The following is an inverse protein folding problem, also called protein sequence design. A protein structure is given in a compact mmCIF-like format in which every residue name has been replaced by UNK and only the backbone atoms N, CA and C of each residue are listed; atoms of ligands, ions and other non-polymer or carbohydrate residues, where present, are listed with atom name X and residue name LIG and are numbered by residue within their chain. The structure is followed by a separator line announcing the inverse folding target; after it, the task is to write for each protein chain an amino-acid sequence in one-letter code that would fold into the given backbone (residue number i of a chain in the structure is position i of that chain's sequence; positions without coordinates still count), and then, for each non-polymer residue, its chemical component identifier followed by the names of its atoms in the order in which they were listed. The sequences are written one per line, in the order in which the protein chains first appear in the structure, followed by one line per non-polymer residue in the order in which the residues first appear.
data_IF_736647161211
#
_entry.id   IF_736647161211
#
_cell.length_a   1.000
_cell.length_b   1.000
_cell.length_c   1.000
_cell.angle_alpha   90.00
_cell.angle_beta   90.00
_cell.angle_gamma   90.00
#
_symmetry.space_group_name_H-M   'P 1'
#
loop_
_entity.id
_entity.type
_entity.pdbx_description
1 polymer ?
#
# COMPACT_ATOMS: atom_id res chain seq x y z
N UNK A 1 -5.14 14.43 34.99
CA UNK A 1 -4.61 14.35 33.41
C UNK A 1 -5.17 13.03 33.02
N UNK A 2 -5.76 13.10 31.89
CA UNK A 2 -6.04 12.00 31.04
C UNK A 2 -5.00 11.69 30.22
N UNK A 3 -4.25 10.52 30.29
CA UNK A 3 -3.37 9.97 29.86
C UNK A 3 -3.66 9.54 28.08
N UNK A 4 -4.92 9.31 27.43
CA UNK A 4 -5.50 9.41 26.23
C UNK A 4 -7.36 10.22 26.12
N UNK A 5 -7.25 10.90 25.17
CA UNK A 5 -8.67 11.03 25.06
C UNK A 5 -9.97 10.17 24.36
N UNK A 6 -10.95 9.93 24.96
CA UNK A 6 -11.77 8.98 24.43
C UNK A 6 -12.14 9.12 22.59
N UNK A 7 -12.11 10.90 22.37
CA UNK A 7 -11.77 10.99 20.56
C UNK A 7 -11.01 10.02 20.05
N UNK A 8 -10.14 10.55 20.67
CA UNK A 8 -9.01 9.56 19.52
C UNK A 8 -9.07 8.56 19.46
N UNK A 9 -9.58 7.60 20.27
CA UNK A 9 -9.91 6.20 20.12
C UNK A 9 -10.96 6.26 19.38
N UNK A 10 -11.85 7.35 19.19
CA UNK A 10 -12.74 6.78 18.33
C UNK A 10 -12.73 7.13 16.82
N UNK A 11 -12.00 8.25 16.55
CA UNK A 11 -10.66 8.21 16.02
C UNK A 11 -10.70 7.32 15.16
N UNK A 12 -9.78 6.96 15.79
CA UNK A 12 -8.92 5.72 15.33
C UNK A 12 -9.54 4.43 14.64
N UNK A 13 -10.65 4.21 15.43
CA UNK A 13 -11.78 2.89 14.99
C UNK A 13 -12.01 3.37 14.03
N UNK A 14 -12.81 5.02 13.88
CA UNK A 14 -13.05 5.23 12.05
C UNK A 14 -12.26 5.03 11.22
N UNK A 15 -10.91 5.44 11.61
CA UNK A 15 -9.98 5.34 10.33
C UNK A 15 -9.87 3.57 9.79
N UNK A 16 -10.20 2.61 11.27
CA UNK A 16 -9.50 1.47 11.11
C UNK A 16 -10.68 0.71 10.20
N UNK A 17 -12.07 1.29 10.40
CA UNK A 17 -12.94 0.77 9.95
C UNK A 17 -13.13 1.55 8.38
N UNK A 18 -11.86 2.19 8.03
CA UNK A 18 -12.28 2.60 6.40
C UNK A 18 -10.61 1.58 5.85
N UNK A 19 -10.11 0.71 6.72
CA UNK A 19 -8.80 0.85 6.18
C UNK A 19 -7.49 1.24 6.06
N UNK A 20 -7.41 2.27 6.79
CA UNK A 20 -6.77 3.69 6.28
C UNK A 20 -5.19 3.00 7.11
N UNK A 21 -4.14 2.87 6.25
CA UNK A 21 -2.99 2.14 6.22
C UNK A 21 -2.16 3.71 7.08
N UNK A 22 -1.26 2.91 8.29
CA UNK A 22 -0.62 4.12 9.11
C UNK A 22 0.73 4.91 8.17
N UNK A 23 0.58 5.68 8.09
CA UNK A 23 2.14 6.23 7.46
C UNK A 23 3.29 6.35 8.23
N UNK A 24 4.04 5.23 7.92
CA UNK A 24 5.34 4.57 8.78
C UNK A 24 6.41 5.72 8.83
N UNK A 25 6.45 6.37 7.13
CA UNK A 25 7.54 7.26 7.79
C UNK A 25 7.37 8.71 8.54
N UNK A 26 6.09 9.20 8.31
CA UNK A 26 5.48 10.21 9.57
C UNK A 26 5.48 10.14 10.86
N UNK A 27 5.44 8.42 11.81
CA UNK A 27 5.65 7.88 12.73
C UNK A 27 6.78 8.25 13.03
N UNK A 28 7.85 7.53 12.08
CA UNK A 28 9.46 7.78 12.56
C UNK A 28 9.66 8.92 12.62
N UNK A 29 9.20 9.56 11.81
CA UNK A 29 9.91 11.64 12.06
C UNK A 29 9.28 11.58 13.39
N UNK A 30 8.02 11.26 14.18
CA UNK A 30 7.82 11.93 15.25
C UNK A 30 8.32 10.92 16.43
N UNK A 31 9.76 10.37 16.37
CA UNK A 31 10.47 9.56 17.08
C UNK A 31 9.80 8.28 17.49
N UNK A 32 8.73 7.72 17.27
CA UNK A 32 8.01 6.01 17.25
C UNK A 32 9.05 5.63 16.83
N UNK A 33 8.98 4.49 17.71
CA UNK A 33 10.19 3.43 16.97
C UNK A 33 8.98 2.15 16.84
N UNK A 34 8.92 2.18 15.75
CA UNK A 34 7.84 1.50 14.74
C UNK A 34 8.67 0.49 13.61
N UNK A 35 9.18 -0.16 14.04
CA UNK A 35 10.34 -1.24 12.99
C UNK A 35 9.46 -1.68 11.57
N UNK A 36 8.16 -1.80 12.07
CA UNK A 36 7.04 -3.14 11.42
C UNK A 36 5.79 -2.65 11.11
N UNK A 37 4.78 -2.49 10.72
CA UNK A 37 3.13 -2.58 10.91
C UNK A 37 3.00 -3.79 12.54
N UNK A 38 3.26 -4.59 12.00
CA UNK A 38 3.72 -5.91 13.50
C UNK A 38 4.06 -5.15 14.64
N UNK A 39 4.79 -4.46 14.84
CA UNK A 39 5.23 -3.96 16.08
C UNK A 39 4.37 -2.93 16.35
N UNK A 40 3.79 -1.61 15.21
CA UNK A 40 2.45 -1.08 15.69
C UNK A 40 1.86 -1.42 16.49
N UNK A 41 1.04 -2.77 15.67
CA UNK A 41 -0.23 -3.15 16.29
C UNK A 41 -0.13 -4.18 17.36
N UNK A 42 0.82 -4.25 17.80
CA UNK A 42 1.80 -4.91 18.91
C UNK A 42 1.35 -3.81 19.79
N UNK A 43 2.05 -2.80 19.75
CA UNK A 43 1.79 -1.67 21.10
C UNK A 43 1.10 -1.13 21.00
N UNK A 44 0.04 -1.04 19.85
CA UNK A 44 -1.40 -0.36 20.07
C UNK A 44 -2.16 -1.25 20.74
N UNK A 45 -2.12 -2.50 20.65
CA UNK A 45 -2.55 -3.25 21.20
C UNK A 45 -2.72 -3.22 22.58
N UNK A 46 -1.48 -2.72 23.36
CA UNK A 46 -0.82 -3.10 24.89
C UNK A 46 -1.37 -1.73 25.27
N UNK A 47 -1.46 -0.67 24.07
CA UNK A 47 -2.12 0.48 24.59
C UNK A 47 -3.95 0.26 25.05
N UNK A 48 -4.46 0.17 24.07
CA UNK A 48 -5.95 -0.31 23.82
C UNK A 48 -6.27 -0.73 25.24
N UNK A 49 -5.52 -1.84 26.28
CA UNK A 49 -5.53 -2.94 26.94
C UNK A 49 -5.34 -1.86 28.19
N UNK A 50 -5.07 -0.86 28.35
CA UNK A 50 -5.09 0.30 29.37
C UNK A 50 -5.99 1.15 29.26
N UNK A 51 -6.97 1.48 28.68
CA UNK A 51 -7.63 2.73 28.58
C UNK A 51 -8.55 2.37 29.77
N UNK A 52 -9.14 3.61 30.26
CA UNK A 52 -9.73 3.36 31.02
C UNK A 52 -11.16 3.95 31.13
N UNK A 53 -12.30 2.98 31.01
CA UNK A 53 -13.62 2.93 30.38
C UNK A 53 -14.58 4.06 30.98
N UNK A 54 -14.11 4.18 32.44
CA UNK A 54 -15.41 5.77 33.07
C UNK A 54 -14.28 6.84 32.20
N UNK A 55 -13.43 6.64 32.01
CA UNK A 55 -12.39 8.06 31.62
C UNK A 55 -12.92 8.17 30.10
N UNK A 56 -13.13 7.17 29.18
CA UNK A 56 -13.49 7.03 27.90
C UNK A 56 -14.79 6.94 27.90
N UNK A 57 -15.63 6.94 28.63
CA UNK A 57 -17.36 7.19 28.52
C UNK A 57 -17.52 8.55 29.26
N UNK A 58 -16.99 9.43 29.96
CA UNK A 58 -16.66 10.61 30.29
C UNK A 58 -16.54 11.82 28.87
N UNK A 59 -15.52 11.52 28.37
CA UNK A 59 -14.91 11.99 27.59
C UNK A 59 -15.73 12.11 26.26
N UNK A 60 -16.26 11.08 25.86
CA UNK A 60 -16.88 10.77 24.45
C UNK A 60 -18.31 10.87 24.63
N UNK A 61 -19.39 10.49 25.63
CA UNK A 61 -20.36 10.58 25.87
C UNK A 61 -21.01 12.27 25.67
N UNK A 62 -20.46 12.88 26.02
CA UNK A 62 -21.45 14.49 25.69
C UNK A 62 -21.04 14.49 24.02
N UNK A 63 -20.64 14.10 23.30
CA UNK A 63 -20.54 14.65 22.35
C UNK A 63 -21.35 13.61 21.27
N UNK A 64 -22.51 12.86 21.46
CA UNK A 64 -23.04 12.03 21.27
C UNK A 64 -24.52 12.69 22.00
N UNK A 65 -25.37 12.66 20.57
CA UNK A 65 -26.64 13.18 21.00
C UNK A 65 -27.65 11.73 21.13
N UNK A 66 -27.15 10.58 20.36
CA UNK A 66 -27.76 9.39 20.61
C UNK A 66 -27.26 8.46 21.30
N UNK A 67 -28.05 8.53 22.64
CA UNK A 67 -26.89 7.69 23.97
C UNK A 67 -27.44 6.16 23.48
N UNK A 68 -28.43 5.61 22.92
CA UNK A 68 -28.54 4.03 22.54
C UNK A 68 -27.02 3.92 21.70
N UNK A 69 -26.61 4.68 20.73
CA UNK A 69 -25.67 4.31 20.10
C UNK A 69 -24.50 4.08 20.56
N UNK A 70 -23.77 5.41 21.93
CA UNK A 70 -22.82 5.70 22.65
C UNK A 70 -22.58 4.47 23.33
N UNK A 71 -23.53 4.24 24.38
CA UNK A 71 -23.81 3.17 25.02
C UNK A 71 -23.16 1.82 24.41
N UNK A 72 -23.84 1.75 23.41
CA UNK A 72 -23.46 -0.05 22.47
C UNK A 72 -21.89 0.16 22.08
N UNK A 73 -21.61 1.71 21.79
CA UNK A 73 -20.03 1.33 21.08
C UNK A 73 -19.42 1.53 22.23
N UNK A 74 -19.62 2.04 23.33
CA UNK A 74 -18.61 2.06 24.81
C UNK A 74 -18.54 0.82 25.39
N UNK A 75 -19.68 -0.39 25.25
CA UNK A 75 -19.87 -1.87 25.45
C UNK A 75 -18.66 -2.33 24.96
N UNK A 76 -18.74 -2.30 23.29
CA UNK A 76 -17.95 -3.35 22.55
C UNK A 76 -16.69 -2.71 21.65
N UNK A 77 -16.06 -1.58 22.24
CA UNK A 77 -15.47 -1.16 21.79
C UNK A 77 -13.39 -1.67 21.27
N UNK A 78 -13.58 -2.59 22.63
CA UNK A 78 -12.04 -3.39 22.58
C UNK A 78 -12.75 -4.21 21.19
N UNK A 79 -13.90 -5.12 21.55
CA UNK A 79 -13.90 -6.48 20.35
C UNK A 79 -13.92 -5.83 18.94
N UNK A 80 -14.51 -4.28 18.87
CA UNK A 80 -14.50 -3.69 17.59
C UNK A 80 -13.30 -3.40 17.55
N UNK A 81 -12.09 -2.93 18.25
CA UNK A 81 -10.75 -3.25 18.06
C UNK A 81 -10.07 -4.28 17.40
N UNK A 82 -10.39 -4.98 18.16
CA UNK A 82 -9.60 -6.36 17.43
C UNK A 82 -10.17 -7.10 16.45
N UNK A 83 -11.32 -7.07 16.77
CA UNK A 83 -12.18 -7.45 14.77
C UNK A 83 -11.25 -6.77 14.02
N UNK A 84 -11.53 -4.99 13.88
CA UNK A 84 -11.24 -4.54 12.94
C UNK A 84 -9.13 -4.86 12.61
N UNK A 85 -8.65 -5.08 13.74
CA UNK A 85 -6.97 -5.10 13.43
C UNK A 85 -7.02 -6.25 12.63
N UNK A 86 -7.74 -7.19 12.62
CA UNK A 86 -7.83 -8.83 11.98
C UNK A 86 -7.99 -8.53 10.55
N UNK A 87 -8.98 -7.55 10.24
CA UNK A 87 -9.04 -7.33 9.31
C UNK A 87 -8.05 -6.62 8.78
N UNK A 88 -7.16 -6.08 8.59
CA UNK A 88 -5.67 -5.40 8.91
C UNK A 88 -5.14 -6.55 7.42
N UNK A 89 -4.86 -7.74 8.07
CA UNK A 89 -4.38 -8.99 7.45
C UNK A 89 -2.46 -8.94 7.17
N UNK A 90 -2.32 -8.54 8.62
CA UNK A 90 -0.24 -8.33 8.60
C UNK A 90 0.44 -9.79 7.88
N UNK A 91 1.30 -9.62 6.62
CA UNK A 91 1.69 -10.89 5.96
C UNK A 91 3.53 -10.82 6.04
N UNK A 92 3.98 -11.75 6.43
CA UNK A 92 5.37 -11.81 6.57
C UNK A 92 6.02 -11.96 5.08
N UNK A 93 6.38 -11.48 4.41
CA UNK A 93 7.17 -11.94 3.01
C UNK A 93 8.00 -13.02 3.33
N UNK A 94 7.70 -14.17 2.28
CA UNK A 94 8.95 -14.87 1.62
C UNK A 94 9.43 -14.96 0.49
N UNK A 95 9.19 -14.88 -0.14
CA UNK A 95 10.06 -14.95 -1.42
C UNK A 95 8.79 -14.39 -2.45
N UNK A 96 9.61 -14.34 -3.89
CA UNK A 96 9.07 -13.83 -5.28
C UNK A 96 9.12 -15.07 -6.42
N UNK A 97 7.36 -15.26 -6.17
CA UNK A 97 6.61 -16.36 -7.15
C UNK A 97 7.60 -15.99 -8.51
N UNK A 98 6.63 -15.11 -9.20
CA UNK A 98 6.33 -14.92 -10.76
C UNK A 98 6.30 -13.10 -10.80
N UNK A 99 6.51 -12.42 -11.88
CA UNK A 99 6.30 -11.55 -12.41
C UNK A 99 4.79 -11.60 -13.62
N UNK A 100 3.62 -11.19 -13.44
CA UNK A 100 3.36 -10.51 -14.48
C UNK A 100 3.13 -9.23 -15.25
N UNK A 101 3.44 -9.20 -16.49
CA UNK A 101 3.31 -8.12 -17.39
C UNK A 101 2.45 -7.97 -18.28
N UNK A 102 0.76 -7.46 -18.13
CA UNK A 102 -0.13 -6.94 -18.73
C UNK A 102 -0.34 -5.71 -19.60
N UNK A 103 -0.69 -6.35 -21.10
CA UNK A 103 -0.68 -4.34 -21.79
C UNK A 103 -2.48 -4.61 -21.89
N UNK A 104 -3.13 -3.72 -21.19
CA UNK A 104 -4.73 -3.36 -21.17
C UNK A 104 -4.83 -2.21 -22.67
N UNK A 105 -5.36 -2.48 -23.36
CA UNK A 105 -5.32 -1.61 -25.09
C UNK A 105 -6.99 -1.12 -24.85
N UNK A 106 -7.59 -1.36 -23.61
CA UNK A 106 -8.65 -0.46 -23.88
C UNK A 106 -8.72 0.89 -22.56
N UNK A 107 -7.67 1.16 -22.11
CA UNK A 107 -6.96 1.89 -20.98
C UNK A 107 -5.80 2.01 -20.97
N UNK A 108 -5.17 1.86 -22.25
CA UNK A 108 -3.83 2.37 -22.44
C UNK A 108 -2.67 2.06 -21.33
N UNK A 109 -2.85 1.30 -20.23
CA UNK A 109 -2.06 0.90 -19.24
C UNK A 109 -1.04 -0.61 -19.71
N UNK A 110 -0.33 -0.55 -18.61
CA UNK A 110 0.76 -1.58 -18.71
C UNK A 110 0.80 -2.35 -16.69
N UNK A 111 0.26 -2.91 -16.47
CA UNK A 111 -0.01 -3.57 -15.23
C UNK A 111 1.29 -4.45 -15.12
N UNK A 112 2.16 -4.31 -14.05
CA UNK A 112 3.73 -5.03 -13.70
C UNK A 112 2.79 -5.48 -12.05
N UNK A 113 3.04 -6.84 -12.02
CA UNK A 113 2.28 -7.48 -11.13
C UNK A 113 3.08 -8.47 -10.35
N UNK A 114 3.89 -8.13 -9.08
CA UNK A 114 4.22 -9.45 -8.82
C UNK A 114 4.09 -9.69 -7.16
N UNK A 115 3.98 -11.34 -7.54
CA UNK A 115 3.60 -12.35 -6.83
C UNK A 115 4.13 -12.84 -5.91
N UNK A 116 4.17 -12.62 -4.29
CA UNK A 116 5.23 -13.38 -3.72
C UNK A 116 3.86 -14.44 -2.62
N UNK A 117 4.52 -15.36 -2.07
CA UNK A 117 4.43 -16.38 -0.92
C UNK A 117 4.60 -15.73 0.24
N UNK A 118 4.30 -15.49 0.83
CA UNK A 118 4.04 -15.66 2.68
C UNK A 118 4.19 -17.02 3.67
N UNK A 119 5.04 -16.20 4.78
CA UNK A 119 5.59 -17.07 5.63
C UNK A 119 4.23 -18.18 6.14
N UNK A 120 3.13 -17.71 6.13
CA UNK A 120 2.03 -18.81 6.98
C UNK A 120 1.28 -19.13 5.20
N UNK A 121 1.65 -19.24 4.00
CA UNK A 121 1.53 -19.85 3.00
C UNK A 121 0.47 -19.43 2.23
N UNK A 122 0.17 -17.76 2.55
CA UNK A 122 -0.89 -17.09 1.62
C UNK A 122 0.16 -16.38 0.77
N UNK A 123 -0.24 -15.37 0.18
CA UNK A 123 0.08 -14.87 -1.39
C UNK A 123 -0.28 -13.48 -1.01
N UNK A 124 0.74 -12.52 -1.61
CA UNK A 124 0.55 -10.78 -1.55
C UNK A 124 0.99 -10.57 -2.98
N UNK A 125 0.08 -9.37 -3.80
CA UNK A 125 0.93 -8.85 -4.85
C UNK A 125 0.96 -7.21 -4.49
N UNK A 126 2.26 -6.93 -5.44
CA UNK A 126 2.38 -5.46 -5.64
C UNK A 126 2.17 -5.22 -7.02
N UNK A 127 1.21 -4.22 -7.28
CA UNK A 127 0.88 -3.77 -8.88
C UNK A 127 1.20 -2.44 -9.19
N UNK A 128 2.14 -2.32 -10.17
CA UNK A 128 2.59 -1.03 -10.53
C UNK A 128 1.51 -0.95 -12.18
N UNK A 129 0.76 0.20 -12.23
CA UNK A 129 -0.06 0.51 -13.31
C UNK A 129 0.95 1.55 -14.09
N UNK A 130 1.14 1.76 -14.99
CA UNK A 130 1.93 2.83 -15.70
C UNK A 130 1.10 2.42 -17.08
N UNK A 131 1.28 4.10 -17.71
CA UNK A 131 0.43 4.61 -19.01
C UNK A 131 1.55 4.08 -19.98
N UNK A 132 1.37 3.72 -21.03
CA UNK A 132 1.40 3.42 -22.46
C UNK A 132 2.44 4.16 -22.67
N UNK A 133 2.35 5.24 -22.82
CA UNK A 133 2.60 6.59 -23.28
C UNK A 133 4.55 6.50 -22.66
N UNK A 134 4.71 5.89 -21.53
CA UNK A 134 6.12 5.41 -20.78
C UNK A 134 6.75 4.34 -21.87
N UNK A 135 5.95 3.59 -22.50
CA UNK A 135 6.71 2.27 -22.99
C UNK A 135 7.13 3.46 -24.63
N UNK A 136 5.92 3.84 -24.77
CA UNK A 136 5.97 3.55 -27.11
C UNK A 136 7.30 5.17 -26.94
N UNK A 137 6.84 5.99 -26.27
CA UNK A 137 7.84 7.56 -26.36
C UNK A 137 9.21 7.21 -25.93
N UNK A 138 9.87 8.20 -26.38
CA UNK A 138 11.54 8.59 -26.04
C UNK A 138 12.14 8.79 -24.42
N UNK A 139 11.04 9.29 -24.61
CA UNK A 139 10.99 10.18 -23.05
C UNK A 139 10.98 9.40 -21.88
N UNK A 140 10.01 7.99 -21.76
CA UNK A 140 10.29 6.77 -20.81
C UNK A 140 11.21 6.06 -21.29
N UNK A 141 12.62 6.27 -21.75
CA UNK A 141 13.68 5.12 -22.03
C UNK A 141 14.65 5.26 -21.08
N UNK A 142 14.51 4.29 -19.97
CA UNK A 142 15.05 3.95 -18.43
C UNK A 142 16.87 3.95 -19.18
N UNK A 143 17.50 3.63 -18.64
CA UNK A 143 19.44 3.97 -18.72
C UNK A 143 19.58 2.21 -17.46
N UNK A 144 18.92 1.75 -16.97
CA UNK A 144 18.64 0.69 -15.93
C UNK A 144 18.90 -0.62 -17.09
N UNK A 145 19.79 -1.39 -16.45
CA UNK A 145 19.71 -2.97 -17.34
C UNK A 145 19.02 -3.72 -16.29
N UNK A 146 18.29 -5.05 -17.29
CA UNK A 146 16.95 -5.59 -16.88
C UNK A 146 18.22 -6.41 -16.05
N UNK A 147 17.36 -6.71 -15.14
CA UNK A 147 17.78 -7.86 -13.83
C UNK A 147 17.59 -9.35 -14.72
N UNK A 148 18.61 -10.07 -14.83
CA UNK A 148 18.45 -11.35 -15.67
C UNK A 148 17.84 -12.61 -14.66
N UNK A 149 17.73 -12.36 -13.80
CA UNK A 149 17.36 -13.35 -12.92
C UNK A 149 15.91 -13.37 -12.87
N UNK A 150 15.29 -11.91 -12.85
CA UNK A 150 14.03 -11.61 -13.31
C UNK A 150 13.64 -11.63 -14.35
N UNK A 151 14.01 -12.17 -15.54
CA UNK A 151 13.35 -12.37 -16.77
C UNK A 151 12.49 -13.99 -16.72
N UNK A 152 13.25 -15.17 -16.12
CA UNK A 152 13.02 -16.30 -16.15
C UNK A 152 11.30 -16.19 -15.48
N UNK A 153 11.42 -15.40 -14.19
CA UNK A 153 10.00 -14.85 -14.03
C UNK A 153 8.81 -14.38 -14.32
N UNK A 154 9.26 -13.99 -15.33
CA UNK A 154 8.35 -12.70 -15.85
C UNK A 154 7.24 -13.29 -16.93
N UNK A 155 6.13 -13.36 -17.38
CA UNK A 155 4.82 -13.64 -18.03
C UNK A 155 4.67 -12.36 -18.48
N UNK A 156 4.31 -12.60 -19.89
CA UNK A 156 3.88 -11.18 -20.64
C UNK A 156 2.48 -11.36 -21.64
N UNK A 157 1.66 -10.70 -21.15
CA UNK A 157 0.53 -11.15 -21.47
C UNK A 157 -0.39 -9.67 -22.49
N UNK A 158 -1.25 -9.95 -23.29
CA UNK A 158 -2.05 -8.33 -23.65
C UNK A 158 -3.64 -9.30 -23.92
N UNK A 159 -4.76 -7.95 -23.78
CA UNK A 159 -5.95 -8.19 -23.94
C UNK A 159 -6.32 -8.11 -25.36
N UNK A 160 -5.55 -7.87 -26.13
CA UNK A 160 -5.36 -7.19 -28.13
C UNK A 160 -4.31 -7.66 -28.78
N UNK A 161 -4.06 -7.07 -29.92
CA UNK A 161 -3.26 -7.37 -31.09
C UNK A 161 -2.97 -5.90 -31.26
N UNK A 162 -1.36 -5.40 -31.20
CA UNK A 162 -0.98 -4.98 -32.03
C UNK A 162 -0.17 -4.89 -32.99
N UNK A 163 0.01 -3.74 -33.71
CA UNK A 163 0.89 -4.14 -35.60
C UNK A 163 1.91 -4.14 -35.22
N UNK A 164 2.28 -3.42 -34.25
CA UNK A 164 3.78 -3.19 -33.15
C UNK A 164 4.36 -3.68 -32.08
N UNK A 165 5.44 -4.76 -32.18
CA UNK A 165 6.07 -5.25 -31.28
C UNK A 165 6.43 -4.69 -30.18
N UNK A 166 5.50 -5.01 -29.11
CA UNK A 166 5.49 -4.53 -27.35
C UNK A 166 7.41 -4.91 -27.05
N UNK A 167 7.99 -3.59 -26.80
CA UNK A 167 8.91 -3.38 -26.52
C UNK A 167 9.38 -4.22 -25.26
N UNK A 168 9.67 -5.37 -25.53
CA UNK A 168 9.98 -6.34 -24.09
C UNK A 168 10.85 -5.95 -23.52
N UNK A 169 12.18 -5.31 -24.35
CA UNK A 169 13.58 -4.85 -23.39
C UNK A 169 13.24 -4.05 -22.37
N UNK A 170 12.32 -2.85 -22.92
CA UNK A 170 12.21 -1.41 -22.24
C UNK A 170 11.24 -1.88 -20.46
N UNK A 171 10.06 -3.18 -21.15
CA UNK A 171 9.13 -3.67 -20.06
C UNK A 171 10.10 -4.73 -19.20
N UNK A 172 11.03 -5.26 -19.42
CA UNK A 172 11.85 -6.09 -18.36
C UNK A 172 12.83 -4.46 -17.55
N UNK A 173 13.04 -3.44 -17.72
CA UNK A 173 13.99 -2.26 -17.71
C UNK A 173 12.89 -1.83 -15.88
N UNK A 174 11.58 -1.57 -16.59
CA UNK A 174 10.23 -1.15 -15.61
C UNK A 174 10.57 -2.00 -14.92
N UNK A 175 10.01 -3.36 -14.99
CA UNK A 175 9.99 -4.35 -14.63
C UNK A 175 11.07 -4.52 -13.09
N UNK A 176 12.41 -4.08 -13.38
CA UNK A 176 13.53 -4.51 -12.76
C UNK A 176 13.34 -3.07 -11.39
N UNK A 177 13.18 -1.67 -12.10
CA UNK A 177 12.70 -0.49 -11.58
C UNK A 177 12.03 -0.90 -10.53
N UNK A 178 10.75 -1.06 -10.76
CA UNK A 178 9.91 -1.54 -9.61
C UNK A 178 9.78 -2.63 -8.82
N UNK A 179 10.61 -3.57 -9.32
CA UNK A 179 11.02 -4.69 -8.37
C UNK A 179 11.89 -4.06 -6.95
N UNK A 180 13.26 -3.36 -7.57
CA UNK A 180 13.71 -2.25 -6.94
C UNK A 180 13.26 -1.71 -5.79
N UNK A 181 12.41 -1.20 -6.12
CA UNK A 181 11.22 -0.69 -5.55
C UNK A 181 10.33 -1.04 -4.36
N UNK A 182 10.04 -2.20 -5.12
CA UNK A 182 9.01 -3.40 -3.94
C UNK A 182 10.38 -3.62 -2.78
N UNK A 183 11.54 -4.13 -3.11
CA UNK A 183 12.67 -4.63 -2.38
C UNK A 183 13.04 -3.75 -1.52
N UNK A 184 13.17 -2.46 -1.96
CA UNK A 184 13.57 -1.08 -1.13
C UNK A 184 12.24 -1.16 0.21
N UNK A 185 10.75 -0.94 -0.15
CA UNK A 185 9.82 -1.20 0.66
C UNK A 185 9.74 -2.39 1.83
N UNK A 186 10.33 -3.21 1.02
CA UNK A 186 10.27 -4.81 2.04
C UNK A 186 11.17 -4.82 3.50
N UNK A 187 12.47 -3.92 2.78
CA UNK A 187 13.63 -3.98 3.44
C UNK A 187 13.39 -2.88 4.43
N UNK A 188 12.33 -1.85 4.52
CA UNK A 188 12.18 -1.08 5.40
C UNK A 188 11.29 -1.48 6.41
N UNK A 189 9.94 -2.43 5.93
CA UNK A 189 9.27 -2.42 6.81
C UNK A 189 9.83 -4.19 7.61
N UNK A 190 10.27 -4.40 7.07
CA UNK A 190 11.24 -5.85 7.76
C UNK A 190 10.53 -7.03 7.05
N UNK A 191 9.84 -6.79 5.74
CA UNK A 191 9.58 -7.61 5.24
C UNK A 191 8.06 -7.77 5.43
N UNK A 192 7.36 -7.38 6.30
CA UNK A 192 6.21 -7.30 6.98
C UNK A 192 5.59 -5.82 5.59
N UNK A 193 3.92 -6.34 5.47
CA UNK A 193 2.43 -5.80 4.88
C UNK A 193 1.35 -5.67 4.98
N UNK A 194 1.06 -4.68 5.15
CA UNK A 194 -0.79 -4.93 5.30
C UNK A 194 -1.56 -5.07 4.06
N UNK A 195 -2.62 -5.89 4.37
CA UNK A 195 -3.22 -6.24 3.03
C UNK A 195 -2.55 -7.67 2.36
N UNK A 196 -3.56 -7.81 1.28
CA UNK A 196 -3.09 -8.97 0.33
C UNK A 196 -2.43 -7.96 -1.12
N UNK A 197 -2.77 -6.88 -0.75
CA UNK A 197 -2.14 -6.63 -1.83
C UNK A 197 -2.01 -4.32 -2.02
N UNK A 198 -0.55 -4.21 -2.69
CA UNK A 198 -0.53 -3.02 -2.74
C UNK A 198 -0.79 -2.94 -4.42
N UNK A 199 -1.23 -1.43 -4.52
CA UNK A 199 -1.47 -1.03 -6.10
C UNK A 199 -1.74 0.26 -6.58
N UNK A 200 -0.65 0.47 -7.18
CA UNK A 200 -0.46 2.38 -7.08
C UNK A 200 -1.24 2.67 -7.92
N UNK A 201 -1.67 4.18 -7.98
CA UNK A 201 -1.76 5.26 -8.66
C UNK A 201 -1.48 4.85 -10.14
N UNK A 202 -2.47 5.09 -11.03
CA UNK A 202 -1.75 4.80 -12.67
C UNK A 202 -0.49 5.76 -13.05
N UNK A 203 0.65 5.60 -13.03
CA UNK A 203 1.59 6.99 -13.47
C UNK A 203 1.34 7.07 -14.88
N UNK A 204 1.49 8.53 -14.88
CA UNK A 204 1.20 9.11 -16.40
C UNK A 204 2.60 10.09 -16.77
N UNK A 205 2.61 10.68 -17.93
CA UNK A 205 3.46 11.51 -17.91
C UNK A 205 3.14 12.76 -18.78
N UNK A 206 1.63 13.00 -18.53
CA UNK A 206 0.81 14.00 -19.26
C UNK A 206 -0.05 14.06 -17.85
N UNK A 207 -0.17 15.63 -17.86
CA UNK A 207 -0.94 16.10 -16.40
C UNK A 207 -2.81 16.01 -17.43
N UNK A 208 -2.80 16.11 -18.55
CA UNK A 208 -4.09 16.26 -19.53
C UNK A 208 -4.94 15.20 -19.08
N UNK A 209 -6.60 15.63 -18.86
CA UNK A 209 -7.65 15.34 -18.24
C UNK A 209 -6.94 14.83 -16.83
N UNK A 210 -6.09 14.98 -16.34
CA UNK A 210 -5.62 13.77 -14.63
C UNK A 210 -7.15 13.79 -13.78
N UNK A 211 -6.97 12.21 -13.63
CA UNK A 211 -7.99 12.30 -12.66
C UNK A 211 -7.21 11.71 -11.27
N UNK A 212 -6.66 12.54 -10.26
CA UNK A 212 -5.90 12.63 -9.39
C UNK A 212 -6.13 11.61 -8.35
N UNK A 213 -7.01 10.92 -7.84
CA UNK A 213 -8.16 9.60 -6.84
C UNK A 213 -7.36 8.75 -7.66
N UNK A 214 -6.87 8.17 -9.01
CA UNK A 214 -6.52 7.06 -9.44
C UNK A 214 -5.19 7.57 -10.22
N UNK A 215 -4.41 8.58 -10.22
CA UNK A 215 -3.65 8.71 -11.43
C UNK A 215 -3.04 9.98 -10.58
N UNK A 216 -1.57 9.41 -10.77
CA UNK A 216 0.00 10.51 -10.81
C UNK A 216 0.52 11.05 -11.87
N UNK A 217 1.07 11.81 -12.03
CA UNK A 217 1.97 12.38 -12.91
C UNK A 217 3.37 12.52 -12.30
N UNK A 218 4.37 11.98 -13.18
CA UNK A 218 5.42 12.03 -13.08
C UNK A 218 6.87 12.40 -14.31
N UNK A 219 7.99 12.99 -13.86
CA UNK A 219 8.39 13.08 -15.12
C UNK A 219 9.80 11.96 -14.87
N UNK A 220 10.18 11.50 -15.79
CA UNK A 220 11.45 10.13 -15.44
C UNK A 220 12.37 10.29 -13.91
N UNK A 221 12.75 11.66 -14.12
CA UNK A 221 14.08 12.08 -12.62
C UNK A 221 13.15 11.27 -11.61
N UNK A 222 11.45 11.96 -11.44
CA UNK A 222 10.71 11.48 -9.84
C UNK A 222 10.53 10.08 -10.62
N UNK A 223 9.99 9.38 -11.33
CA UNK A 223 9.55 8.45 -11.46
C UNK A 223 10.63 6.77 -10.73
N UNK A 224 12.71 7.77 -11.41
CA UNK A 224 13.29 7.08 -10.84
C UNK A 224 13.67 7.20 -9.00
N UNK A 225 13.52 8.49 -8.43
CA UNK A 225 14.02 8.56 -7.39
C UNK A 225 12.59 8.44 -6.56
N UNK A 226 11.42 8.58 -6.93
CA UNK A 226 10.59 8.11 -5.75
C UNK A 226 10.97 6.65 -5.66
N UNK A 227 9.85 6.35 -3.93
CA UNK A 227 9.17 5.17 -3.33
C UNK A 227 8.54 4.81 -3.85
N UNK A 228 8.14 3.19 -3.32
CA UNK A 228 6.66 2.82 -3.42
C UNK A 228 5.51 3.70 -3.08
N UNK A 229 6.15 3.90 -1.58
CA UNK A 229 4.52 4.81 -0.91
C UNK A 229 4.38 6.08 -1.81
N UNK A 230 5.26 6.55 -2.37
CA UNK A 230 4.83 7.84 -3.13
C UNK A 230 4.15 7.56 -3.76
N UNK A 231 3.97 6.20 -5.08
CA UNK A 231 3.26 5.81 -5.68
C UNK A 231 1.80 5.82 -5.72
N UNK A 232 1.46 5.63 -3.76
CA UNK A 232 0.22 5.20 -3.54
C UNK A 232 -1.08 6.88 -3.13
N UNK A 233 0.02 7.62 -3.43
CA UNK A 233 -0.34 8.67 -2.33
C UNK A 233 -1.35 9.89 -3.84
#
# INVERSE_FOLDING_TARGET
MYEEKGRDIYDLLWYMTKKVVPDFDYLVAKGMDVKDPQTLFDKLTLQMNRVNDDNLKQDISPLFTNRIFIDNWLKNWRESYLRLLDEYKIRTLKELRNIGIHQDFRTDTFSFVYWYTTEDGGSIRIVYNLSEYWIIFGEGNLQIEADKKLEEKMDFRSNGVSSRPTPQDKLKQYATLFYQKTEKYFKKTNGVMLGDAIITKVIRMTADNLNQKEQIVLNKSALLSCELDDLLK
#
